data_IF_004738281619
#
_entry.id   IF_004738281619
#
_cell.length_a   1.000
_cell.length_b   1.000
_cell.length_c   1.000
_cell.angle_alpha   90.00
_cell.angle_beta   90.00
_cell.angle_gamma   90.00
#
_symmetry.space_group_name_H-M   'P 1'
#
loop_
_entity.id
_entity.type
_entity.pdbx_description
1 polymer ?
#
# COMPACT_ATOMS: atom_id res chain seq x y z
N UNK A 1 5.65 -3.46 -38.89
CA UNK A 1 4.87 -3.67 -38.29
C UNK A 1 5.35 -2.98 -36.68
N UNK A 2 5.25 -1.61 -36.96
CA UNK A 2 5.81 -1.26 -35.59
C UNK A 2 4.81 -1.23 -34.34
N UNK A 3 5.19 -1.20 -33.30
CA UNK A 3 4.04 -1.33 -32.21
C UNK A 3 4.96 -0.34 -31.42
N UNK A 4 4.77 1.26 -31.77
CA UNK A 4 5.47 2.30 -30.75
C UNK A 4 5.12 1.85 -29.03
N UNK A 5 6.12 1.67 -28.56
CA UNK A 5 6.08 2.02 -26.91
C UNK A 5 5.47 3.24 -26.38
N UNK A 6 4.21 3.31 -25.79
CA UNK A 6 4.31 4.77 -25.29
C UNK A 6 4.75 4.44 -24.03
N UNK A 7 5.49 5.25 -23.81
CA UNK A 7 6.97 5.40 -22.74
C UNK A 7 6.08 6.92 -21.97
N UNK A 8 4.97 6.65 -21.02
CA UNK A 8 4.13 7.47 -20.56
C UNK A 8 5.45 7.19 -19.18
N UNK A 9 6.10 8.57 -18.72
CA UNK A 9 6.55 8.40 -17.47
C UNK A 9 5.71 9.04 -16.48
N UNK A 10 5.50 7.83 -15.86
CA UNK A 10 5.30 8.31 -14.19
C UNK A 10 5.95 8.57 -13.37
N UNK A 11 6.36 9.83 -13.36
CA UNK A 11 7.70 10.45 -12.26
C UNK A 11 7.08 10.17 -11.22
N UNK A 12 7.52 8.90 -9.95
CA UNK A 12 6.87 9.17 -8.44
C UNK A 12 7.90 10.23 -7.94
N UNK A 13 9.27 10.94 -8.83
CA UNK A 13 9.74 11.91 -8.14
C UNK A 13 8.42 13.11 -8.06
N UNK A 14 7.25 13.02 -8.25
CA UNK A 14 6.11 14.16 -7.88
C UNK A 14 5.63 14.11 -7.08
N UNK A 15 5.91 12.79 -6.20
CA UNK A 15 5.09 12.41 -4.77
C UNK A 15 5.51 13.03 -3.72
N UNK A 16 7.04 13.64 -3.62
CA UNK A 16 7.71 14.33 -3.16
C UNK A 16 6.91 16.05 -2.99
N UNK A 17 6.76 16.08 -4.29
CA UNK A 17 6.36 17.84 -4.56
C UNK A 17 4.72 17.84 -4.08
N UNK A 18 3.76 17.03 -4.16
CA UNK A 18 2.61 16.53 -4.11
C UNK A 18 2.64 17.23 -2.32
N UNK A 19 3.49 16.36 -1.75
CA UNK A 19 3.75 16.69 -0.11
C UNK A 19 4.12 18.32 0.10
N UNK A 20 4.48 18.80 -0.55
CA UNK A 20 4.95 20.54 -0.49
C UNK A 20 4.15 20.92 -0.93
N UNK A 21 3.05 20.87 -1.50
CA UNK A 21 2.03 21.53 -2.16
C UNK A 21 0.71 21.62 -1.72
N UNK A 22 0.11 20.03 -0.84
CA UNK A 22 -1.02 19.76 0.00
C UNK A 22 -0.87 20.86 0.93
N UNK A 23 -2.23 21.55 0.76
CA UNK A 23 -2.50 22.15 1.58
C UNK A 23 -2.87 21.07 3.22
N UNK A 24 -2.25 22.03 4.58
CA UNK A 24 -2.60 21.21 5.57
C UNK A 24 -4.36 20.62 5.42
N UNK A 25 -4.30 19.36 6.08
CA UNK A 25 -5.30 18.55 6.02
C UNK A 25 -6.36 19.30 6.58
N UNK A 26 -7.44 19.03 5.48
CA UNK A 26 -8.63 19.57 5.76
C UNK A 26 -9.61 19.52 6.75
N UNK A 27 -9.47 20.79 7.36
CA UNK A 27 -10.43 20.63 8.94
C UNK A 27 -11.34 20.00 8.77
N UNK A 28 -11.84 19.15 9.76
CA UNK A 28 -13.07 18.08 9.72
C UNK A 28 -14.17 19.39 9.84
N UNK A 29 -14.49 19.88 8.98
CA UNK A 29 -15.85 20.83 8.95
C UNK A 29 -16.87 20.33 9.45
N UNK A 30 -17.66 20.84 10.93
CA UNK A 30 -18.60 20.55 11.45
C UNK A 30 -19.71 21.17 10.90
N UNK A 31 -20.28 20.32 9.95
CA UNK A 31 -21.71 20.72 9.34
C UNK A 31 -22.72 20.35 9.91
N UNK A 32 -23.09 21.27 10.01
CA UNK A 32 -24.98 21.38 10.41
C UNK A 32 -25.63 20.67 10.12
N UNK A 33 -25.99 19.95 9.96
CA UNK A 33 -27.26 18.70 9.17
C UNK A 33 -28.41 19.79 8.43
N UNK A 34 -28.38 20.02 7.13
CA UNK A 34 -29.75 20.35 6.41
C UNK A 34 -29.91 19.16 5.66
N UNK A 35 -30.95 18.63 6.15
CA UNK A 35 -31.68 17.39 5.47
C UNK A 35 -32.07 17.46 3.82
N UNK A 36 -31.90 16.08 2.98
CA UNK A 36 -32.63 15.61 2.18
C UNK A 36 -31.82 15.87 1.03
N UNK A 37 -30.93 15.24 0.21
CA UNK A 37 -31.08 14.86 -0.83
C UNK A 37 -29.64 13.66 -1.03
N UNK A 38 -30.39 12.30 -1.20
CA UNK A 38 -29.57 11.08 -1.48
C UNK A 38 -28.16 11.05 -1.46
N UNK A 39 -28.06 10.32 -0.22
CA UNK A 39 -26.68 9.50 0.16
C UNK A 39 -26.59 8.37 -1.09
N UNK A 40 -26.16 8.85 -2.05
CA UNK A 40 -25.24 8.26 -3.18
C UNK A 40 -23.43 7.72 -2.25
N UNK A 41 -23.43 7.16 -1.63
CA UNK A 41 -22.21 6.77 -1.38
C UNK A 41 -21.14 6.81 -2.79
N UNK A 42 -20.21 7.64 -2.87
CA UNK A 42 -19.37 7.97 -3.73
C UNK A 42 -18.90 6.43 -3.97
N UNK A 43 -19.11 5.92 -4.83
CA UNK A 43 -18.88 4.23 -5.32
C UNK A 43 -17.16 3.88 -5.44
N UNK A 44 -16.27 5.19 -5.98
CA UNK A 44 -14.90 5.18 -5.97
C UNK A 44 -14.44 5.20 -4.25
N UNK A 45 -14.57 6.16 -3.67
CA UNK A 45 -14.90 5.70 -1.63
C UNK A 45 -15.03 4.68 -1.69
N UNK A 46 -16.40 3.89 -1.86
CA UNK A 46 -16.53 3.14 -1.01
C UNK A 46 -15.64 1.58 -1.89
N UNK A 47 -14.94 1.76 -3.09
CA UNK A 47 -13.80 1.02 -3.73
C UNK A 47 -12.53 0.69 -2.71
N UNK A 48 -11.93 2.27 -2.27
CA UNK A 48 -11.26 2.29 -1.95
C UNK A 48 -11.03 1.72 -0.64
N UNK A 49 -12.33 2.06 0.41
CA UNK A 49 -12.21 1.43 1.53
C UNK A 49 -12.57 -0.05 1.70
N UNK A 50 -12.94 -0.55 0.33
CA UNK A 50 -12.84 -1.82 0.02
C UNK A 50 -11.45 -2.60 0.40
N UNK A 51 -10.54 -2.28 -0.85
CA UNK A 51 -9.62 -2.14 -0.68
C UNK A 51 -8.68 -2.16 0.18
N UNK A 52 -8.80 -1.42 1.22
CA UNK A 52 -8.00 -0.85 2.04
C UNK A 52 -8.16 -1.89 3.02
N UNK A 53 -9.63 -2.35 3.61
CA UNK A 53 -9.73 -3.04 4.53
C UNK A 53 -9.63 -4.29 4.56
N UNK A 54 -9.24 -5.05 2.98
CA UNK A 54 -8.40 -6.03 2.32
C UNK A 54 -7.29 -6.05 2.49
N UNK A 55 -6.16 -5.25 2.42
CA UNK A 55 -5.18 -4.49 2.67
C UNK A 55 -4.33 -4.88 3.82
N UNK A 56 -5.77 -4.01 5.12
CA UNK A 56 -5.48 -4.18 5.94
C UNK A 56 -5.25 -5.90 6.95
N UNK A 57 -6.42 -6.77 6.12
CA UNK A 57 -6.76 -7.92 6.41
C UNK A 57 -5.69 -9.01 5.73
N UNK A 58 -5.17 -8.80 4.68
CA UNK A 58 -4.26 -9.78 4.55
C UNK A 58 -2.93 -9.05 5.20
N UNK A 59 -2.70 -8.04 5.43
CA UNK A 59 -1.61 -7.50 6.15
C UNK A 59 -1.18 -8.02 7.48
N UNK A 60 -2.28 -8.36 7.85
CA UNK A 60 -1.99 -9.23 9.79
C UNK A 60 -2.41 -10.39 9.77
N UNK A 61 -2.20 -11.22 8.45
CA UNK A 61 -1.99 -12.33 8.37
C UNK A 61 -0.72 -13.19 9.70
N UNK A 62 -0.95 -13.83 10.76
CA UNK A 62 -0.18 -14.37 11.38
C UNK A 62 1.08 -14.85 10.83
N UNK A 63 1.02 -15.43 9.73
CA UNK A 63 2.29 -16.01 9.21
C UNK A 63 2.69 -15.79 8.55
N UNK A 64 3.05 -13.85 8.35
CA UNK A 64 3.93 -13.19 7.68
C UNK A 64 4.70 -12.13 9.13
N UNK A 65 4.18 -12.83 9.83
CA UNK A 65 4.74 -12.45 11.24
C UNK A 65 6.06 -14.45 12.33
N UNK A 66 5.54 -15.10 12.09
CA UNK A 66 5.51 -16.31 12.48
C UNK A 66 6.46 -16.58 11.59
N UNK A 67 6.11 -17.24 9.90
CA UNK A 67 6.84 -17.70 9.22
C UNK A 67 7.49 -16.56 8.31
N UNK A 68 7.51 -15.83 7.45
CA UNK A 68 8.00 -14.82 7.61
C UNK A 68 9.44 -13.48 8.43
N UNK A 69 9.14 -13.91 9.67
CA UNK A 69 10.03 -13.30 10.94
C UNK A 69 9.90 -11.66 10.93
N UNK A 70 8.75 -11.26 10.15
CA UNK A 70 7.95 -9.73 9.94
C UNK A 70 8.51 -9.62 11.55
N UNK A 71 8.70 -8.44 12.11
CA UNK A 71 8.67 -7.73 13.74
C UNK A 71 6.90 -7.71 13.58
N UNK A 72 6.49 -7.97 14.63
CA UNK A 72 5.10 -7.90 15.06
C UNK A 72 5.00 -6.77 16.29
N UNK A 73 5.14 -5.49 15.41
CA UNK A 73 5.24 -4.39 16.21
C UNK A 73 4.61 -2.83 15.29
N UNK A 74 4.29 -2.16 15.82
CA UNK A 74 3.20 -1.02 14.83
C UNK A 74 4.23 -0.79 13.64
N UNK A 75 5.54 -0.52 13.26
CA UNK A 75 6.02 -0.14 12.46
C UNK A 75 6.02 -1.40 11.61
N UNK A 76 6.30 -2.92 11.95
CA UNK A 76 5.97 -3.87 11.24
C UNK A 76 4.81 -4.13 10.51
N UNK A 77 4.06 -3.83 11.37
CA UNK A 77 2.31 -3.85 10.52
C UNK A 77 2.09 -2.65 9.35
N UNK A 78 2.71 -1.80 9.54
CA UNK A 78 2.73 -0.65 8.62
C UNK A 78 3.60 -1.05 7.79
N UNK A 79 4.60 -1.82 7.62
CA UNK A 79 5.37 -2.11 6.34
C UNK A 79 4.64 -3.12 5.78
N UNK A 80 4.12 -3.88 6.41
CA UNK A 80 2.84 -5.24 5.84
C UNK A 80 2.20 -4.23 5.04
N UNK A 81 1.22 -3.35 5.86
CA UNK A 81 0.21 -2.42 5.22
C UNK A 81 0.90 -1.97 3.99
N UNK A 82 1.85 -1.17 3.72
CA UNK A 82 2.36 -0.61 2.78
C UNK A 82 2.96 -1.88 1.54
N UNK A 83 3.78 -2.32 2.08
CA UNK A 83 3.42 -3.18 0.83
C UNK A 83 2.31 -3.94 0.28
N UNK A 84 1.34 -4.39 0.69
CA UNK A 84 0.23 -4.37 0.10
C UNK A 84 -0.51 -3.23 -0.74
N UNK A 85 -0.61 -2.38 -0.19
CA UNK A 85 -0.97 -0.86 -1.01
C UNK A 85 -0.46 -0.90 -2.19
N UNK A 86 1.25 -0.77 -2.29
CA UNK A 86 1.99 -0.57 -3.27
C UNK A 86 1.71 -1.61 -4.44
N UNK A 87 1.39 -3.24 -4.01
CA UNK A 87 1.00 -3.92 -4.78
C UNK A 87 -0.12 -3.72 -5.99
N UNK A 88 -1.51 -3.17 -5.16
CA UNK A 88 -2.70 -2.25 -5.53
C UNK A 88 -2.46 -1.32 -6.46
N UNK A 89 -1.33 -0.51 -5.73
CA UNK A 89 -1.52 0.97 -6.37
C UNK A 89 -0.81 0.87 -8.26
N UNK A 90 0.39 -0.18 -7.47
CA UNK A 90 1.28 -0.57 -9.13
C UNK A 90 0.33 -1.05 -10.26
N UNK A 91 -0.68 -1.84 -9.76
CA UNK A 91 -1.53 -2.19 -10.91
C UNK A 91 -2.33 -1.44 -11.08
N UNK A 92 -2.69 -0.35 -10.49
CA UNK A 92 -3.47 0.71 -11.08
C UNK A 92 -3.28 1.91 -11.45
N UNK A 93 -1.42 1.73 -11.89
CA UNK A 93 -0.91 2.46 -12.41
C UNK A 93 -1.22 2.40 -13.98
N UNK A 94 -1.31 3.61 -14.73
CA UNK A 94 -1.61 4.24 -15.67
C UNK A 94 -2.75 3.39 -16.56
N UNK A 95 -3.82 2.92 -15.90
CA UNK A 95 -4.86 2.28 -15.86
C UNK A 95 -5.85 3.46 -16.47
N UNK A 96 -5.70 4.70 -16.30
CA UNK A 96 -6.24 6.03 -17.04
C UNK A 96 -7.06 6.49 -15.28
N UNK A 97 -7.73 7.61 -15.85
CA UNK A 97 -7.86 9.12 -14.49
C UNK A 97 -8.54 8.19 -13.63
N UNK A 98 -9.65 7.18 -13.64
CA UNK A 98 -10.32 6.24 -12.53
C UNK A 98 -9.79 5.75 -11.70
N UNK A 99 -8.68 5.24 -12.21
CA UNK A 99 -8.01 4.08 -11.63
C UNK A 99 -6.73 4.69 -10.46
N UNK A 100 -6.22 6.15 -10.99
CA UNK A 100 -5.46 7.08 -10.50
C UNK A 100 -6.46 7.37 -9.60
N UNK A 101 -7.26 7.91 -9.55
CA UNK A 101 -8.08 8.92 -8.22
C UNK A 101 -8.63 7.74 -6.83
N UNK A 102 -8.71 6.27 -7.55
CA UNK A 102 -8.80 5.39 -6.88
C UNK A 102 -7.57 5.27 -5.58
N UNK A 103 -6.14 5.19 -7.04
CA UNK A 103 -5.27 5.05 -6.34
C UNK A 103 -4.80 6.02 -5.08
N UNK A 104 -5.24 6.92 -5.35
CA UNK A 104 -5.07 8.48 -4.38
C UNK A 104 -6.02 8.07 -3.27
N UNK A 105 -7.05 7.71 -3.51
CA UNK A 105 -8.02 7.95 -2.44
C UNK A 105 -7.82 6.79 -1.48
N UNK A 106 -7.01 5.62 -1.75
CA UNK A 106 -7.09 4.88 -0.83
C UNK A 106 -5.29 4.79 -0.08
N UNK A 107 -4.62 5.78 -0.66
CA UNK A 107 -3.45 6.08 -0.33
C UNK A 107 -3.98 7.56 0.89
N UNK A 108 -4.36 7.94 0.36
CA UNK A 108 -5.50 8.89 1.21
C UNK A 108 -5.80 8.44 2.58
N UNK A 109 -6.58 7.48 2.25
CA UNK A 109 -6.95 6.48 3.66
C UNK A 109 -5.97 5.84 4.31
N UNK A 110 -5.40 4.76 3.82
CA UNK A 110 -3.90 4.41 4.68
C UNK A 110 -3.17 5.54 5.66
N UNK A 111 -3.38 6.77 5.02
CA UNK A 111 -2.24 7.64 5.98
C UNK A 111 -3.23 8.28 6.57
N UNK A 112 -4.50 8.38 6.73
CA UNK A 112 -5.33 8.79 7.73
C UNK A 112 -5.43 7.74 8.77
N UNK A 113 -5.65 6.77 8.64
CA UNK A 113 -5.72 5.45 9.80
C UNK A 113 -4.34 5.30 10.17
N UNK A 114 -2.81 5.59 9.56
CA UNK A 114 -1.67 5.56 10.55
C UNK A 114 -1.77 6.96 11.33
N UNK A 115 -2.26 8.22 10.74
CA UNK A 115 -2.08 8.85 11.50
C UNK A 115 -3.07 9.26 12.84
N UNK A 116 -4.31 8.63 12.96
CA UNK A 116 -5.26 8.25 13.77
C UNK A 116 -4.71 7.12 14.54
N UNK A 117 -4.06 5.75 14.21
CA UNK A 117 -3.26 5.04 15.12
C UNK A 117 -2.03 5.36 15.85
N UNK A 118 -1.04 6.19 15.32
CA UNK A 118 -0.43 7.31 15.80
C UNK A 118 -0.42 7.64 17.40
N UNK A 119 -1.33 8.45 17.24
CA UNK A 119 -2.33 9.16 18.31
C UNK A 119 -2.85 8.36 19.31
N UNK A 120 -3.25 7.20 18.93
CA UNK A 120 -4.08 6.38 19.88
C UNK A 120 -2.57 5.68 21.36
N UNK A 121 -1.58 5.75 20.08
CA UNK A 121 -1.00 5.23 20.92
C UNK A 121 0.42 6.28 21.52
N UNK A 122 -0.48 7.39 21.97
CA UNK A 122 0.03 8.69 22.57
C UNK A 122 0.88 9.50 21.71
N UNK A 123 1.57 9.15 20.87
CA UNK A 123 2.56 10.23 19.86
C UNK A 123 1.61 11.44 20.23
N UNK A 124 2.60 12.54 20.48
CA UNK A 124 1.76 13.94 20.87
C UNK A 124 1.33 14.43 19.40
N UNK A 125 0.78 15.52 19.39
CA UNK A 125 0.04 16.06 18.23
C UNK A 125 1.31 17.34 17.75
N UNK A 126 2.62 17.55 18.85
CA UNK A 126 3.45 18.01 18.24
C UNK A 126 4.92 17.82 17.71
N UNK A 127 4.39 16.28 17.70
CA UNK A 127 5.28 15.38 16.86
C UNK A 127 5.29 14.43 15.78
N UNK A 128 3.64 14.44 15.24
CA UNK A 128 2.84 13.32 14.32
C UNK A 128 3.05 13.43 13.33
N UNK A 129 3.43 15.15 12.56
CA UNK A 129 3.67 15.91 11.36
C UNK A 129 4.71 15.37 10.95
N UNK A 130 5.91 15.11 11.88
CA UNK A 130 7.65 14.87 11.77
C UNK A 130 7.47 13.33 11.26
N UNK A 131 6.51 12.40 12.25
CA UNK A 131 6.33 10.98 12.13
C UNK A 131 5.91 10.46 10.95
N UNK A 132 4.52 11.06 10.04
CA UNK A 132 3.63 11.04 8.98
C UNK A 132 4.76 11.96 7.82
N UNK A 133 5.59 12.39 8.02
CA UNK A 133 6.59 12.87 6.64
C UNK A 133 7.54 11.92 6.54
N UNK A 134 8.17 11.76 7.61
CA UNK A 134 9.19 10.09 7.73
C UNK A 134 8.73 9.26 6.92
N UNK A 135 7.76 7.96 7.71
CA UNK A 135 7.04 7.05 6.92
C UNK A 135 6.51 7.35 5.82
N UNK A 136 5.85 8.55 5.23
CA UNK A 136 5.46 9.29 3.79
C UNK A 136 7.40 8.98 2.72
N UNK A 137 8.01 9.21 3.63
CA UNK A 137 9.20 9.58 2.72
C UNK A 137 9.50 7.79 2.81
N UNK A 138 9.62 7.26 3.92
CA UNK A 138 10.21 5.96 3.87
C UNK A 138 9.23 5.42 2.37
N UNK A 139 8.13 5.22 2.87
CA UNK A 139 7.10 4.91 1.71
C UNK A 139 7.39 4.66 0.25
N UNK A 140 7.48 6.32 0.01
CA UNK A 140 7.98 6.13 -1.37
C UNK A 140 9.32 5.46 -2.11
N UNK A 141 10.61 5.62 -0.60
CA UNK A 141 12.04 4.82 -1.05
C UNK A 141 11.66 4.09 -1.46
N UNK A 142 10.66 2.91 -0.54
CA UNK A 142 10.41 1.52 -0.86
C UNK A 142 9.98 0.96 -1.96
N UNK A 143 8.87 2.12 -2.36
CA UNK A 143 7.93 2.06 -3.63
C UNK A 143 8.91 1.64 -5.03
N UNK A 144 9.71 2.92 -4.85
CA UNK A 144 10.78 2.57 -6.40
C UNK A 144 11.51 1.68 -6.13
N UNK A 145 12.17 1.14 -4.73
CA UNK A 145 12.57 -0.12 -4.92
C UNK A 145 12.29 -1.16 -5.21
N UNK A 146 10.86 -1.38 -4.83
CA UNK A 146 9.72 -2.48 -4.91
C UNK A 146 9.67 -2.92 -6.80
N UNK A 147 9.43 -1.70 -7.31
CA UNK A 147 8.79 -1.39 -8.40
C UNK A 147 10.73 -1.84 -9.61
N UNK A 148 11.23 -1.48 -9.33
CA UNK A 148 12.76 -1.76 -10.07
C UNK A 148 13.12 -3.05 -9.76
N UNK A 149 12.97 -3.66 -8.78
CA UNK A 149 12.93 -5.27 -8.24
C UNK A 149 12.07 -5.93 -9.13
N UNK A 150 10.66 -5.68 -9.12
CA UNK A 150 9.86 -6.67 -9.80
C UNK A 150 9.64 -6.27 -11.28
N UNK A 151 10.19 -5.35 -11.45
CA UNK A 151 10.72 -4.83 -13.17
C UNK A 151 11.77 -5.63 -13.77
N UNK A 152 12.63 -6.51 -12.81
CA UNK A 152 13.79 -6.82 -13.18
C UNK A 152 14.83 -6.17 -13.24
N UNK A 153 15.27 -5.47 -12.53
CA UNK A 153 16.23 -4.33 -12.66
C UNK A 153 16.25 -3.50 -11.25
N UNK A 154 17.45 -3.15 -11.22
CA UNK A 154 17.91 -2.77 -9.61
C UNK A 154 18.39 -4.02 -8.81
N UNK A 155 18.18 -3.65 -7.36
CA UNK A 155 18.26 -4.58 -5.97
C UNK A 155 17.47 -5.64 -6.48
N UNK A 156 18.29 -6.88 -6.12
CA UNK A 156 17.25 -8.20 -5.71
C UNK A 156 15.99 -8.00 -4.71
N UNK A 157 14.87 -8.30 -5.24
CA UNK A 157 13.44 -8.06 -4.19
C UNK A 157 13.81 -8.29 -2.43
N UNK A 158 14.74 -9.55 -2.69
CA UNK A 158 15.17 -10.13 -1.12
C UNK A 158 15.60 -8.66 -0.50
N UNK A 159 16.60 -8.46 -1.14
CA UNK A 159 17.55 -7.57 -0.69
C UNK A 159 17.22 -6.28 -0.31
N UNK A 160 15.87 -5.62 -0.58
CA UNK A 160 14.96 -4.58 -0.64
C UNK A 160 14.12 -4.92 0.68
N UNK A 161 13.58 -5.87 0.91
CA UNK A 161 12.53 -6.41 1.58
C UNK A 161 13.61 -6.59 2.98
N UNK A 162 14.51 -7.67 3.05
CA UNK A 162 15.84 -7.09 4.24
C UNK A 162 16.23 -5.74 5.04
N UNK A 163 16.00 -4.83 3.89
CA UNK A 163 16.48 -3.55 4.19
C UNK A 163 15.21 -3.34 5.33
N UNK A 164 13.77 -2.97 4.48
CA UNK A 164 12.90 -2.43 4.54
C UNK A 164 12.04 -3.36 5.78
N UNK A 165 11.96 -4.32 5.82
CA UNK A 165 11.26 -4.88 6.66
C UNK A 165 11.97 -5.31 8.18
N UNK A 166 13.07 -5.47 7.93
CA UNK A 166 14.00 -6.31 8.85
C UNK A 166 15.05 -5.39 9.19
N UNK A 167 15.16 -3.95 9.32
CA UNK A 167 16.18 -3.37 9.71
C UNK A 167 16.43 -2.83 10.94
N UNK A 168 15.55 -3.61 12.03
CA UNK A 168 15.48 -3.66 13.01
C UNK A 168 15.68 -4.76 13.79
N UNK A 169 15.87 -6.19 13.24
CA UNK A 169 15.89 -7.24 13.54
C UNK A 169 17.28 -7.72 13.26
N UNK A 170 17.93 -8.16 14.20
CA UNK A 170 19.83 -8.83 14.46
C UNK A 170 19.59 -10.57 13.63
N UNK A 171 20.01 -11.11 12.47
CA UNK A 171 20.23 -12.62 11.82
C UNK A 171 18.90 -12.82 11.48
N UNK A 172 18.24 -12.23 10.83
CA UNK A 172 17.01 -12.57 9.84
C UNK A 172 17.27 -13.66 9.22
N UNK A 173 17.07 -14.97 9.54
CA UNK A 173 16.78 -15.62 8.17
C UNK A 173 16.61 -15.63 7.12
N UNK A 174 17.73 -16.20 6.08
CA UNK A 174 17.49 -16.09 4.59
C UNK A 174 16.37 -16.28 4.12
N UNK A 175 16.09 -17.40 4.42
CA UNK A 175 14.64 -18.13 4.13
C UNK A 175 13.50 -17.62 4.30
N UNK A 176 13.27 -16.77 5.31
CA UNK A 176 12.61 -15.81 6.09
C UNK A 176 12.20 -14.92 4.91
N UNK A 177 13.37 -14.06 4.74
CA UNK A 177 13.05 -13.01 3.44
C UNK A 177 12.76 -13.42 2.08
N UNK A 178 12.98 -14.62 1.95
CA UNK A 178 13.05 -15.34 0.99
C UNK A 178 11.48 -15.77 0.64
N UNK A 179 10.74 -16.48 1.86
CA UNK A 179 9.65 -16.39 1.59
C UNK A 179 8.65 -15.02 1.59
N UNK A 180 9.20 -14.16 1.91
CA UNK A 180 8.49 -13.41 2.01
C UNK A 180 8.11 -12.82 0.10
N UNK A 181 9.65 -13.02 -0.41
CA UNK A 181 10.01 -11.93 -1.74
C UNK A 181 9.25 -13.15 -2.36
N UNK A 182 8.68 -14.62 -2.37
CA UNK A 182 8.06 -15.60 -3.04
C UNK A 182 6.36 -14.95 -3.12
N UNK A 183 6.23 -14.61 -1.79
CA UNK A 183 4.75 -14.17 -1.85
C UNK A 183 4.80 -13.00 -2.58
N UNK A 184 5.59 -11.76 -2.59
CA UNK A 184 5.35 -10.67 -3.21
C UNK A 184 5.32 -10.71 -4.56
N UNK A 185 5.91 -11.17 -5.34
CA UNK A 185 5.76 -12.11 -6.53
C UNK A 185 4.74 -13.00 -6.83
N UNK A 186 4.03 -14.02 -6.06
CA UNK A 186 2.38 -14.42 -6.39
C UNK A 186 1.58 -13.98 -6.39
N UNK A 187 1.91 -12.79 -5.62
CA UNK A 187 0.44 -11.68 -5.17
C UNK A 187 0.61 -10.64 -6.47
N UNK A 188 1.56 -10.06 -7.08
CA UNK A 188 2.25 -9.39 -8.34
C UNK A 188 1.08 -10.00 -9.00
N UNK A 189 1.90 -11.41 -9.19
CA UNK A 189 1.27 -12.18 -10.78
C UNK A 189 -0.48 -12.21 -10.99
N UNK A 190 -0.80 -12.70 -9.33
CA UNK A 190 -2.39 -13.11 -9.11
C UNK A 190 -3.48 -11.57 -9.52
N UNK A 191 -2.73 -10.60 -8.88
CA UNK A 191 -2.91 -9.32 -9.52
C UNK A 191 -3.26 -9.13 -10.86
N UNK A 192 -2.14 -9.29 -11.38
CA UNK A 192 -2.08 -9.04 -12.94
C UNK A 192 -2.80 -9.49 -13.77
N UNK A 193 -2.98 -11.23 -13.18
CA UNK A 193 -4.38 -12.19 -14.07
C UNK A 193 -5.23 -11.74 -13.69
N UNK A 194 -5.88 -11.25 -12.48
CA UNK A 194 -7.22 -10.77 -11.89
C UNK A 194 -7.68 -9.59 -12.59
N UNK A 195 -6.76 -8.73 -13.15
CA UNK A 195 -7.09 -7.39 -13.98
C UNK A 195 -7.75 -6.28 -13.47
N UNK A 196 -7.72 -5.71 -13.90
CA UNK A 196 -8.08 -4.11 -13.52
C UNK A 196 -9.70 -4.14 -13.02
N UNK A 197 -10.54 -4.57 -12.97
CA UNK A 197 -11.98 -4.35 -13.14
C UNK A 197 -12.02 -4.78 -11.66
N UNK A 198 -11.76 -6.20 -10.72
CA UNK A 198 -11.93 -6.30 -9.27
C UNK A 198 -11.36 -5.32 -8.79
N UNK A 199 -9.84 -4.89 -8.60
CA UNK A 199 -9.80 -3.15 -8.46
C UNK A 199 -10.23 -2.36 -8.23
N UNK A 200 -11.49 -1.98 -9.14
CA UNK A 200 -12.22 -1.00 -9.19
C UNK A 200 -13.28 -1.12 -8.62
N UNK A 201 -13.88 -2.41 -8.80
CA UNK A 201 -14.82 -2.44 -7.67
C UNK A 201 -14.55 -3.22 -6.18
N UNK A 202 -13.30 -2.38 -5.60
CA UNK A 202 -12.85 -3.11 -4.29
C UNK A 202 -12.43 -3.93 -3.79
N UNK A 203 -11.79 -4.82 -4.71
CA UNK A 203 -11.61 -6.25 -4.43
C UNK A 203 -10.09 -6.69 -5.04
N UNK A 204 -9.02 -7.13 -4.22
CA UNK A 204 -7.77 -7.46 -4.34
C UNK A 204 -7.49 -8.51 -3.91
N UNK A 205 -6.64 -9.70 -4.66
CA UNK A 205 -6.71 -10.68 -4.31
C UNK A 205 -5.00 -11.12 -4.24
N UNK A 206 -4.84 -11.56 -3.18
CA UNK A 206 -3.09 -11.52 -2.86
C UNK A 206 -2.46 -12.80 -2.83
N UNK A 207 -3.36 -13.81 -2.69
CA UNK A 207 -2.57 -15.00 -2.67
C UNK A 207 -2.48 -15.59 -1.15
N UNK A 208 -2.83 -16.33 -0.49
CA UNK A 208 -2.35 -16.38 1.31
C UNK A 208 -0.72 -16.94 1.14
N UNK A 209 -0.45 -16.42 2.30
CA UNK A 209 1.39 -16.40 2.55
C UNK A 209 1.46 -17.98 2.51
N UNK A 210 1.13 -18.98 2.81
CA UNK A 210 1.66 -20.30 3.12
C UNK A 210 1.29 -21.21 1.56
N UNK A 211 0.80 -20.24 0.48
CA UNK A 211 0.68 -20.86 -0.60
C UNK A 211 -0.67 -21.88 -0.91
N UNK A 212 -1.72 -21.75 0.22
CA UNK A 212 -3.15 -22.14 0.01
C UNK A 212 -3.50 -21.44 -1.28
N UNK A 213 -4.65 -21.40 -2.07
CA UNK A 213 -5.65 -21.51 -2.50
C UNK A 213 -6.51 -21.21 -1.57
N UNK A 214 -6.46 -19.66 -0.84
CA UNK A 214 -7.99 -19.11 -0.64
C UNK A 214 -9.12 -19.80 -1.11
N UNK A 215 -9.71 -21.15 -0.65
CA UNK A 215 -10.85 -21.44 -0.87
C UNK A 215 -11.86 -20.69 -0.44
N UNK A 216 -12.79 -19.41 -1.50
CA UNK A 216 -13.68 -18.78 -1.23
C UNK A 216 -14.85 -19.68 -0.58
N UNK A 217 -15.65 -19.03 0.44
CA UNK A 217 -16.52 -19.76 0.96
C UNK A 217 -17.54 -18.71 1.02
#
# INVERSE_FOLDING_TARGET
MACQSANVKFSWSSGVEILTKAPPYPKRRSRRVVFAKLFRRNPQEAAATALYAEIVRQSREPAFYEAAAVPDTVDGRFEMISLHAFLVMRHLKGQGDAAQKLSQTLFDQMFADMDQSLREIGIGDLSIGKHIKKMAKAFYGRVAAYEAALGGGGESLETALERDHYGSVENVPAEAVKRLADYVRAADARLAAAGLDPLMAGKADFSDFNGAASAAS
#
